data_IF_066337463574
#
_entry.id   IF_066337463574
#
_cell.length_a   1.000
_cell.length_b   1.000
_cell.length_c   1.000
_cell.angle_alpha   90.00
_cell.angle_beta   90.00
_cell.angle_gamma   90.00
#
_symmetry.space_group_name_H-M   'P 1'
#
loop_
_entity.id
_entity.type
_entity.pdbx_description
1 polymer ?
#
# COMPACT_ATOMS: atom_id res chain seq x y z
N UNK A 1 -11.45 -24.88 3.35
CA UNK A 1 -12.66 -23.72 2.65
C UNK A 1 -13.01 -22.64 3.96
N UNK A 2 -11.68 -22.35 4.33
CA UNK A 2 -12.11 -20.97 5.73
C UNK A 2 -11.41 -19.85 5.27
N UNK A 3 -12.44 -18.91 4.75
CA UNK A 3 -11.95 -17.23 4.60
C UNK A 3 -13.16 -17.04 4.74
N UNK A 4 -12.90 -16.00 6.50
CA UNK A 4 -13.87 -15.03 6.88
C UNK A 4 -13.08 -13.83 5.88
N UNK A 5 -13.54 -13.44 5.00
CA UNK A 5 -13.39 -12.19 4.26
C UNK A 5 -13.63 -11.19 5.19
N UNK A 6 -13.57 -9.77 5.15
CA UNK A 6 -14.02 -8.62 5.85
C UNK A 6 -15.44 -8.30 5.22
N UNK A 7 -16.69 -8.90 4.80
CA UNK A 7 -18.09 -8.84 4.72
C UNK A 7 -18.39 -10.14 5.62
N UNK A 8 -17.89 -11.34 5.96
CA UNK A 8 -18.60 -12.37 6.52
C UNK A 8 -18.90 -13.36 5.73
N UNK A 9 -19.04 -12.84 3.98
CA UNK A 9 -19.42 -13.69 3.05
C UNK A 9 -18.50 -14.73 2.62
N UNK A 10 -19.04 -15.79 2.24
CA UNK A 10 -18.72 -17.33 1.84
C UNK A 10 -17.82 -16.98 0.35
N UNK A 11 -17.06 -18.20 -0.22
CA UNK A 11 -16.81 -17.72 -1.47
C UNK A 11 -15.41 -17.11 -2.04
N UNK A 12 -14.66 -16.46 -0.59
CA UNK A 12 -13.54 -16.07 -1.37
C UNK A 12 -12.38 -17.17 -0.87
N UNK A 13 -11.18 -16.94 -2.13
CA UNK A 13 -10.42 -17.44 -2.06
C UNK A 13 -8.77 -16.69 -2.17
N UNK A 14 -8.09 -17.10 -0.74
CA UNK A 14 -7.09 -16.71 -0.95
C UNK A 14 -6.22 -16.90 -1.41
N UNK A 15 -5.25 -15.73 -2.51
CA UNK A 15 -4.35 -15.66 -3.43
C UNK A 15 -2.90 -15.21 -3.14
N UNK A 16 -3.05 -14.13 -1.84
CA UNK A 16 -1.82 -13.22 -1.63
C UNK A 16 -1.54 -13.21 -0.36
N UNK A 17 -0.95 -13.65 0.72
CA UNK A 17 -0.29 -14.29 1.85
C UNK A 17 1.32 -14.02 2.32
N UNK A 18 1.57 -12.59 2.73
CA UNK A 18 2.64 -12.06 3.65
C UNK A 18 2.40 -12.32 4.70
N UNK A 19 3.32 -12.84 6.20
CA UNK A 19 2.84 -12.42 7.41
C UNK A 19 4.42 -12.86 8.16
N UNK A 20 5.18 -11.70 7.89
CA UNK A 20 6.34 -11.62 8.69
C UNK A 20 6.63 -11.82 10.55
N UNK A 21 5.47 -11.72 10.81
CA UNK A 21 5.30 -12.22 12.27
C UNK A 21 5.76 -13.78 12.40
N UNK A 22 5.14 -14.14 11.15
CA UNK A 22 5.33 -15.81 11.27
C UNK A 22 6.74 -16.64 11.45
N UNK A 23 7.12 -17.47 12.09
CA UNK A 23 8.39 -18.12 12.02
C UNK A 23 8.38 -18.47 11.04
N UNK A 24 9.68 -18.44 10.11
CA UNK A 24 10.33 -19.04 9.06
C UNK A 24 9.40 -18.08 7.71
N UNK A 25 8.81 -17.48 7.95
CA UNK A 25 8.28 -15.78 7.02
C UNK A 25 9.48 -15.90 6.09
N UNK A 26 9.60 -15.92 5.15
CA UNK A 26 10.00 -15.02 4.11
C UNK A 26 9.67 -14.10 2.84
N UNK A 27 10.01 -13.03 2.15
CA UNK A 27 9.52 -12.20 1.89
C UNK A 27 9.03 -12.60 0.02
N UNK A 28 8.15 -12.61 -0.21
CA UNK A 28 8.42 -13.05 -2.13
C UNK A 28 9.17 -12.54 -2.66
N UNK A 29 9.00 -13.31 -4.20
CA UNK A 29 10.06 -12.48 -5.20
C UNK A 29 9.86 -11.02 -5.49
N UNK A 30 10.76 -10.52 -6.00
CA UNK A 30 10.47 -9.16 -5.92
C UNK A 30 10.98 -7.98 -4.74
N UNK A 31 10.85 -8.47 -3.05
CA UNK A 31 10.43 -7.49 -2.44
C UNK A 31 11.66 -8.64 -1.23
N UNK A 32 12.69 -7.72 -0.65
CA UNK A 32 13.59 -7.79 0.33
C UNK A 32 13.54 -7.47 2.00
N UNK A 33 13.58 -8.99 2.52
CA UNK A 33 13.79 -8.67 3.83
C UNK A 33 14.67 -7.60 4.34
N UNK A 34 13.94 -6.88 5.34
CA UNK A 34 14.83 -5.48 5.88
C UNK A 34 14.63 -6.05 7.39
N UNK A 35 15.57 -5.59 8.63
CA UNK A 35 15.54 -5.24 9.77
C UNK A 35 15.66 -4.17 9.89
N UNK A 36 14.82 -3.48 11.20
CA UNK A 36 14.68 -2.14 11.86
C UNK A 36 14.60 -2.72 13.36
N UNK A 37 15.44 -1.79 14.18
CA UNK A 37 15.44 -1.24 15.43
C UNK A 37 13.87 -1.55 16.31
N UNK A 38 13.04 -1.02 15.90
CA UNK A 38 11.83 -0.07 15.96
C UNK A 38 10.87 -1.53 16.24
N UNK A 39 10.98 -2.42 14.78
CA UNK A 39 9.84 -3.42 15.09
C UNK A 39 10.52 -4.90 15.16
N UNK A 40 10.10 -5.77 16.11
CA UNK A 40 10.86 -6.64 16.23
C UNK A 40 10.95 -8.22 15.03
N UNK A 41 9.90 -7.99 14.37
CA UNK A 41 9.83 -8.83 13.03
C UNK A 41 10.51 -8.38 11.92
N UNK A 42 10.96 -8.92 11.14
CA UNK A 42 11.55 -8.68 9.36
C UNK A 42 10.41 -8.25 8.84
N UNK A 43 10.70 -6.86 8.28
CA UNK A 43 9.81 -6.34 7.10
C UNK A 43 10.36 -6.39 5.88
N UNK A 44 9.04 -6.96 4.67
CA UNK A 44 9.25 -7.02 3.70
C UNK A 44 9.86 -5.28 2.65
N UNK A 45 10.68 -4.80 2.38
CA UNK A 45 10.65 -3.36 1.48
C UNK A 45 11.42 -3.64 0.06
N UNK A 46 11.76 -2.48 -0.31
CA UNK A 46 12.35 -2.87 -1.88
C UNK A 46 13.74 -3.13 -1.74
N UNK A 47 14.57 -3.59 -3.05
CA UNK A 47 15.80 -3.42 -2.56
C UNK A 47 16.81 -2.64 -3.62
N UNK A 48 15.68 -1.24 -4.11
CA UNK A 48 16.42 -0.36 -5.02
C UNK A 48 17.03 0.78 -4.19
N UNK A 49 18.42 1.50 -4.66
CA UNK A 49 19.04 2.03 -3.93
C UNK A 49 17.97 3.46 -4.66
N UNK A 50 17.27 3.32 -5.37
CA UNK A 50 17.10 4.48 -6.25
C UNK A 50 15.76 4.28 -6.05
N UNK A 51 14.89 5.21 -6.46
CA UNK A 51 13.27 5.41 -6.80
C UNK A 51 13.27 4.46 -7.77
N UNK A 52 11.30 4.46 -7.90
CA UNK A 52 10.90 3.43 -8.71
C UNK A 52 10.41 1.89 -7.72
N UNK A 53 9.82 1.04 -8.57
CA UNK A 53 8.75 0.19 -8.06
C UNK A 53 9.13 -1.07 -8.12
N UNK A 54 8.99 -2.25 -7.30
CA UNK A 54 9.38 -3.92 -7.15
C UNK A 54 8.26 -4.00 -7.26
N UNK A 55 7.80 -5.52 -7.82
CA UNK A 55 6.77 -6.27 -7.82
C UNK A 55 7.06 -7.49 -7.54
N UNK A 56 5.88 -7.69 -6.77
CA UNK A 56 5.36 -9.42 -6.71
C UNK A 56 3.96 -9.69 -7.22
N UNK A 57 4.00 -10.76 -7.46
CA UNK A 57 2.58 -10.94 -8.55
C UNK A 57 2.18 -12.69 -7.42
N UNK A 58 0.52 -12.24 -7.56
CA UNK A 58 0.32 -13.39 -6.77
C UNK A 58 -0.67 -13.86 -7.67
N UNK A 59 -0.59 -15.61 -8.18
CA UNK A 59 -1.37 -16.14 -9.01
C UNK A 59 -2.82 -16.17 -8.83
N UNK A 60 -3.76 -15.72 -9.90
CA UNK A 60 -5.07 -16.22 -10.12
C UNK A 60 -5.34 -17.85 -10.12
N UNK A 61 -4.45 -18.24 -10.45
CA UNK A 61 -4.68 -19.70 -10.54
C UNK A 61 -5.24 -20.00 -11.92
N UNK A 62 -5.70 -18.86 -13.11
CA UNK A 62 -6.76 -18.85 -14.02
C UNK A 62 -7.95 -18.86 -13.44
N UNK A 63 -8.53 -18.60 -12.71
CA UNK A 63 -9.30 -18.56 -11.70
C UNK A 63 -10.70 -17.37 -11.85
N UNK A 64 -11.61 -17.13 -12.69
CA UNK A 64 -12.27 -16.31 -13.01
C UNK A 64 -12.63 -15.20 -11.74
N UNK A 65 -12.72 -14.10 -11.39
CA UNK A 65 -13.14 -13.37 -10.80
C UNK A 65 -13.63 -11.95 -11.32
N UNK A 66 -14.46 -11.39 -10.39
CA UNK A 66 -14.95 -10.15 -10.26
C UNK A 66 -14.83 -9.24 -8.94
N UNK A 67 -14.36 -9.82 -7.77
CA UNK A 67 -14.06 -9.04 -7.15
C UNK A 67 -12.74 -9.11 -6.46
N UNK A 68 -12.22 -8.32 -5.48
CA UNK A 68 -10.96 -8.07 -5.01
C UNK A 68 -11.31 -7.97 -3.83
N UNK A 69 -10.89 -8.16 -2.88
CA UNK A 69 -10.75 -7.69 -1.12
C UNK A 69 -9.04 -8.15 -0.88
N UNK A 70 -8.57 -6.85 0.61
CA UNK A 70 -7.34 -7.50 0.76
C UNK A 70 -6.73 -6.20 2.10
N UNK A 71 -6.46 -6.48 2.69
CA UNK A 71 -5.65 -5.78 3.69
C UNK A 71 -4.01 -5.34 3.49
N UNK A 72 -3.54 -4.60 4.04
CA UNK A 72 -1.45 -4.51 4.00
C UNK A 72 -1.37 -3.58 5.28
N UNK A 73 -0.39 -4.35 6.01
CA UNK A 73 0.12 -3.35 6.57
C UNK A 73 1.60 -3.23 6.61
N UNK A 74 1.62 -1.68 6.69
CA UNK A 74 3.11 -1.10 6.44
C UNK A 74 3.51 -0.19 7.43
N UNK A 75 4.45 0.26 7.25
CA UNK A 75 5.12 1.38 8.03
C UNK A 75 5.91 2.06 7.12
N UNK A 76 5.82 3.18 7.80
CA UNK A 76 6.53 4.75 6.72
C UNK A 76 8.07 4.02 7.55
N UNK A 77 9.11 4.52 6.56
CA UNK A 77 10.37 4.66 7.24
C UNK A 77 10.56 5.82 5.86
N UNK A 78 11.82 7.29 6.71
CA UNK A 78 12.39 8.28 5.71
C UNK A 78 10.91 9.16 5.69
N UNK A 79 11.27 9.93 4.62
CA UNK A 79 10.45 11.15 4.41
C UNK A 79 9.43 11.16 2.97
N UNK A 80 8.36 10.17 3.07
CA UNK A 80 7.32 9.58 1.94
C UNK A 80 6.64 10.62 1.78
N UNK A 81 6.55 10.41 0.43
CA UNK A 81 5.82 11.82 -0.14
C UNK A 81 4.34 11.60 -0.77
N UNK A 82 3.17 10.65 -0.29
CA UNK A 82 2.06 10.48 -0.50
C UNK A 82 1.76 9.96 -1.36
N UNK A 83 0.64 10.73 -2.60
CA UNK A 83 0.49 10.46 -4.10
C UNK A 83 0.95 11.16 -4.65
N UNK A 84 1.32 10.97 -6.05
CA UNK A 84 1.74 12.60 -6.86
C UNK A 84 3.27 13.17 -5.89
N UNK A 85 4.09 12.13 -5.80
CA UNK A 85 5.55 12.21 -4.79
C UNK A 85 5.87 13.73 -5.87
N UNK A 86 5.75 14.91 -5.25
CA UNK A 86 6.24 16.31 -5.79
C UNK A 86 7.66 16.13 -5.99
N UNK A 87 8.64 15.57 -5.15
CA UNK A 87 9.88 15.92 -5.22
C UNK A 87 10.52 14.60 -5.98
N UNK A 88 10.25 13.78 -6.45
CA UNK A 88 11.07 12.83 -6.96
C UNK A 88 10.03 13.03 -8.50
N UNK A 89 10.32 12.00 -9.39
CA UNK A 89 9.89 11.68 -11.00
C UNK A 89 8.42 11.01 -10.70
N UNK A 90 7.80 11.69 -10.00
CA UNK A 90 6.31 11.34 -9.89
C UNK A 90 5.66 11.76 -11.23
N UNK A 91 4.82 10.78 -11.31
CA UNK A 91 3.84 10.60 -12.88
C UNK A 91 2.29 10.33 -12.58
N UNK A 92 1.59 10.67 -13.32
CA UNK A 92 0.22 10.66 -13.15
C UNK A 92 -0.13 9.48 -14.11
N UNK A 93 0.94 8.60 -14.39
CA UNK A 93 0.67 7.56 -15.07
C UNK A 93 0.50 6.08 -14.31
N UNK A 94 -0.59 5.09 -14.55
CA UNK A 94 -0.06 3.64 -13.32
C UNK A 94 1.24 2.83 -13.87
N UNK A 95 1.61 3.35 -15.04
CA UNK A 95 3.41 2.44 -14.74
C UNK A 95 4.21 2.91 -14.65
N UNK A 96 4.20 4.38 -13.66
CA UNK A 96 4.94 5.09 -13.21
C UNK A 96 4.92 5.36 -11.67
N UNK A 97 5.64 5.71 -11.05
CA UNK A 97 5.93 6.21 -9.35
C UNK A 97 4.92 7.28 -8.69
N UNK A 98 3.59 7.01 -8.98
CA UNK A 98 2.67 7.80 -9.30
C UNK A 98 2.72 7.62 -7.11
N UNK A 99 2.62 7.20 -6.39
CA UNK A 99 2.81 7.04 -4.89
C UNK A 99 3.78 6.35 -4.43
N UNK A 100 4.33 6.51 -3.10
CA UNK A 100 5.47 6.41 -1.68
C UNK A 100 4.36 5.40 -1.40
N UNK A 101 4.90 4.22 -1.12
CA UNK A 101 3.56 2.93 -0.74
C UNK A 101 3.30 1.72 -1.60
N UNK A 102 1.92 1.50 -1.78
CA UNK A 102 1.63 -0.09 -2.46
C UNK A 102 0.70 0.41 -3.32
N UNK A 103 0.84 0.29 -4.68
CA UNK A 103 0.03 -0.20 -5.66
C UNK A 103 -0.49 -1.70 -5.87
N UNK A 104 -1.91 -2.00 -6.13
CA UNK A 104 -2.27 -3.20 -6.20
C UNK A 104 -3.24 -3.36 -7.33
N UNK A 105 -2.62 -4.00 -8.61
CA UNK A 105 -3.33 -4.25 -10.12
C UNK A 105 -3.06 -5.25 -10.05
N UNK A 106 -3.41 -5.40 -11.41
CA UNK A 106 -4.27 -6.69 -12.07
C UNK A 106 -3.84 -5.92 -13.80
N UNK A 107 -4.20 -7.09 -14.97
CA UNK A 107 -3.42 -7.31 -16.15
C UNK A 107 -1.84 -6.44 -16.14
N UNK A 108 -1.44 -7.13 -17.16
CA UNK A 108 -0.18 -6.96 -17.71
C UNK A 108 0.03 -5.94 -18.80
N UNK A 109 -0.83 -5.69 -19.53
CA UNK A 109 -0.63 -4.32 -20.62
C UNK A 109 -2.43 -4.39 -21.67
N UNK A 110 -3.06 -3.59 -21.10
CA UNK A 110 -2.07 -2.37 -20.25
C UNK A 110 -2.76 -3.34 -18.71
N UNK A 111 -2.13 -2.29 -17.67
CA UNK A 111 -1.77 -2.40 -16.27
C UNK A 111 -3.72 -1.53 -15.70
N UNK A 112 -4.35 -2.17 -14.97
CA UNK A 112 -5.37 -1.33 -14.42
C UNK A 112 -5.56 -1.86 -12.57
N UNK A 113 -6.36 -0.47 -12.24
CA UNK A 113 -5.65 -0.82 -11.04
C UNK A 113 -6.95 -1.15 -10.51
N UNK A 114 -6.34 -1.80 -8.92
CA UNK A 114 -7.10 -2.17 -7.79
C UNK A 114 -7.53 -1.48 -6.27
N UNK A 115 -6.53 -0.73 -6.35
CA UNK A 115 -6.24 -0.06 -4.56
C UNK A 115 -4.94 0.15 -4.70
N UNK A 116 -4.73 1.58 -3.49
CA UNK A 116 -3.95 1.90 -3.32
C UNK A 116 -3.44 2.33 -2.21
N UNK A 117 -2.28 1.99 -1.55
CA UNK A 117 -2.03 2.36 0.31
C UNK A 117 -0.76 3.22 -0.10
N UNK A 118 -1.05 4.18 0.28
CA UNK A 118 -0.07 5.67 0.20
C UNK A 118 0.36 5.80 1.89
N UNK A 119 1.65 6.26 1.59
CA UNK A 119 2.62 7.09 3.13
C UNK A 119 2.90 8.50 2.88
N UNK A 120 1.65 8.67 3.30
CA UNK A 120 2.38 10.57 3.77
C UNK A 120 3.64 11.09 4.51
N UNK A 121 3.75 12.44 4.10
CA UNK A 121 4.79 12.83 5.05
C UNK A 121 5.00 12.67 6.18
N UNK A 122 4.14 13.27 6.90
CA UNK A 122 3.63 13.53 8.20
C UNK A 122 2.31 13.89 8.53
N UNK A 123 1.42 13.46 9.62
CA UNK A 123 0.34 14.13 10.08
C UNK A 123 -0.39 15.12 10.41
N UNK A 124 0.63 16.62 11.04
CA UNK A 124 0.36 17.44 11.08
C UNK A 124 0.66 18.66 10.24
N UNK A 125 0.60 18.44 8.94
CA UNK A 125 1.03 18.86 7.55
C UNK A 125 -0.23 19.18 6.47
N UNK A 126 -0.23 20.04 5.63
CA UNK A 126 -0.94 20.38 4.63
C UNK A 126 0.00 20.38 3.16
N UNK A 127 0.94 20.10 3.24
CA UNK A 127 1.90 19.89 2.32
C UNK A 127 1.28 19.09 1.24
N UNK A 128 2.37 19.10 -0.09
CA UNK A 128 1.73 18.55 -1.46
C UNK A 128 2.12 16.57 -1.04
N UNK A 129 3.21 16.40 -0.14
CA UNK A 129 3.48 15.25 0.53
C UNK A 129 2.39 14.44 1.10
N UNK A 130 1.88 15.22 1.93
CA UNK A 130 0.82 14.49 2.66
C UNK A 130 -0.31 13.76 1.93
N UNK A 131 -1.21 13.56 2.93
CA UNK A 131 -2.61 12.21 2.23
C UNK A 131 -3.76 13.31 1.51
N UNK A 132 -3.68 12.92 0.57
CA UNK A 132 -4.87 13.75 -0.05
C UNK A 132 -6.54 14.16 0.52
N UNK A 133 -6.58 12.41 1.71
CA UNK A 133 -7.66 12.97 2.14
C UNK A 133 -7.25 13.67 3.40
N UNK A 134 -6.12 14.38 3.62
CA UNK A 134 -6.25 15.31 5.04
C UNK A 134 -7.12 16.27 5.20
N UNK A 135 -7.29 16.77 6.42
CA UNK A 135 -8.63 17.44 6.62
C UNK A 135 -8.07 19.28 6.16
N UNK A 136 -8.66 19.90 4.87
CA UNK A 136 -8.10 21.18 4.12
C UNK A 136 -7.07 20.78 3.20
N UNK A 137 -6.60 19.27 2.48
CA UNK A 137 -5.39 18.91 1.36
C UNK A 137 -6.63 19.69 0.45
N UNK A 138 -5.36 20.02 -0.25
CA UNK A 138 -5.67 20.19 -1.84
C UNK A 138 -5.26 19.27 -2.88
N UNK A 139 -4.52 18.58 -2.21
CA UNK A 139 -3.51 17.28 -3.12
C UNK A 139 -5.18 16.27 -4.01
N UNK A 140 -4.70 15.56 -5.00
CA UNK A 140 -5.69 15.13 -5.61
C UNK A 140 -5.19 13.85 -5.68
N UNK A 141 -5.76 12.61 -6.14
CA UNK A 141 -5.72 11.16 -6.87
C UNK A 141 -5.27 11.51 -8.40
N UNK A 142 -4.57 10.43 -9.27
CA UNK A 142 -4.97 10.16 -9.97
C UNK A 142 -6.11 9.94 -10.52
N UNK A 143 -6.67 9.63 -11.48
CA UNK A 143 -7.73 9.78 -11.84
C UNK A 143 -8.29 8.04 -12.06
N UNK A 144 -7.71 6.94 -12.55
CA UNK A 144 -7.21 5.93 -12.34
C UNK A 144 -7.43 5.28 -10.88
N UNK A 145 -6.98 6.01 -9.68
CA UNK A 145 -7.27 6.03 -8.35
C UNK A 145 -8.55 6.10 -7.69
N UNK A 146 -8.90 7.46 -8.52
CA UNK A 146 -10.53 8.13 -7.45
C UNK A 146 -10.27 7.99 -5.83
N UNK A 147 -11.56 7.41 -5.35
CA UNK A 147 -11.57 7.13 -4.49
C UNK A 147 -11.38 5.69 -3.28
N UNK A 148 -9.93 4.37 -4.51
CA UNK A 148 -9.96 3.54 -4.37
C UNK A 148 -8.26 3.42 -3.61
N UNK A 149 -8.44 4.42 -2.40
CA UNK A 149 -7.01 4.37 -1.83
C UNK A 149 -6.91 4.47 -0.18
N UNK A 150 -5.93 4.32 0.31
CA UNK A 150 -6.05 4.77 1.99
C UNK A 150 -4.35 5.59 1.65
N UNK A 151 -4.68 6.38 2.90
CA UNK A 151 -3.40 6.75 2.68
C UNK A 151 -3.16 7.58 4.13
N UNK A 152 -1.71 7.20 4.81
CA UNK A 152 -1.38 7.46 6.40
C UNK A 152 -0.03 8.05 6.57
N UNK A 153 0.25 8.47 7.53
CA UNK A 153 1.76 8.62 7.79
C UNK A 153 1.69 8.37 9.27
N UNK A 154 2.72 8.00 9.54
CA UNK A 154 3.39 7.26 10.79
C UNK A 154 4.45 8.44 11.75
N UNK A 155 4.81 9.49 10.69
CA UNK A 155 5.68 10.16 11.55
C UNK A 155 4.41 11.66 11.81
N UNK A 156 4.74 12.31 12.74
CA UNK A 156 3.49 13.22 13.52
C UNK A 156 3.94 14.56 13.18
N UNK A 157 5.36 15.35 12.91
CA UNK A 157 5.50 16.74 12.81
C UNK A 157 6.59 16.98 12.08
N UNK A 158 7.79 15.87 11.95
CA UNK A 158 8.77 15.32 10.74
C UNK A 158 9.72 14.24 10.68
N UNK A 159 9.57 14.16 9.63
CA UNK A 159 10.00 12.86 8.88
C UNK A 159 11.78 12.79 9.11
N UNK A 160 12.78 11.32 9.30
CA UNK A 160 13.93 11.59 9.61
C UNK A 160 13.99 9.68 8.71
N UNK A 161 15.22 10.00 8.50
CA UNK A 161 15.36 8.57 8.30
C UNK A 161 15.61 7.37 9.18
N UNK A 162 14.68 7.25 9.64
CA UNK A 162 13.70 6.34 10.58
C UNK A 162 13.01 5.14 10.34
N UNK A 163 12.30 3.70 11.05
CA UNK A 163 11.60 3.59 10.64
C UNK A 163 10.12 4.12 11.79
N UNK A 164 9.41 4.51 11.17
CA UNK A 164 8.06 4.74 12.51
C UNK A 164 7.24 3.61 13.27
N UNK A 165 7.24 3.59 13.95
CA UNK A 165 6.61 2.26 14.73
C UNK A 165 4.96 2.31 14.48
N UNK A 166 3.98 3.39 14.33
CA UNK A 166 3.11 3.39 13.52
C UNK A 166 2.23 2.63 12.41
N UNK A 167 1.82 1.69 12.58
CA UNK A 167 1.50 0.75 11.04
C UNK A 167 0.61 1.90 10.70
N UNK A 168 1.03 1.55 9.65
CA UNK A 168 0.01 2.44 8.03
C UNK A 168 -1.31 1.74 8.20
N UNK A 169 -2.11 2.08 7.57
CA UNK A 169 -3.47 1.71 7.14
C UNK A 169 -4.49 1.10 7.88
N UNK A 170 -4.15 1.27 9.00
CA UNK A 170 -4.90 0.50 9.71
C UNK A 170 -5.78 1.17 10.50
N UNK A 171 -6.35 1.98 10.27
CA UNK A 171 -7.17 3.03 10.83
C UNK A 171 -7.25 3.78 11.85
N UNK A 172 -6.00 3.66 12.74
CA UNK A 172 -5.48 4.07 14.34
C UNK A 172 -4.79 4.82 14.02
N UNK A 173 -4.31 5.94 15.63
CA UNK A 173 -3.25 6.71 15.59
C UNK A 173 -3.50 8.33 14.90
N UNK A 174 -3.88 8.33 13.75
CA UNK A 174 -4.51 9.14 12.74
C UNK A 174 -4.35 10.92 13.58
N UNK A 175 -3.60 11.59 13.53
CA UNK A 175 -4.09 12.73 14.12
C UNK A 175 -4.24 13.78 13.40
N UNK A 176 -5.00 15.04 14.12
CA UNK A 176 -5.21 16.23 13.31
C UNK A 176 -5.93 16.33 11.74
N UNK A 177 -4.90 16.79 10.92
CA UNK A 177 -5.04 16.25 9.97
C UNK A 177 -5.79 15.33 9.21
N UNK A 178 -4.95 14.41 9.52
CA UNK A 178 -5.28 13.10 9.09
C UNK A 178 -6.11 12.16 9.72
N UNK A 179 -7.35 12.71 10.78
CA UNK A 179 -8.31 12.01 11.09
C UNK A 179 -9.31 11.52 10.16
N UNK A 180 -9.41 12.24 9.17
CA UNK A 180 -10.05 12.09 8.13
C UNK A 180 -10.02 11.03 6.89
N UNK A 181 -8.70 10.53 7.00
CA UNK A 181 -8.21 9.79 6.66
C UNK A 181 -8.41 8.15 7.13
N UNK A 182 -8.62 8.23 8.39
CA UNK A 182 -8.83 7.25 8.89
C UNK A 182 -10.54 6.71 9.72
N UNK A 183 -11.54 7.57 8.87
CA UNK A 183 -12.95 7.03 8.72
C UNK A 183 -13.36 5.58 8.36
N UNK A 184 -12.73 5.08 7.32
CA UNK A 184 -13.34 4.31 6.61
C UNK A 184 -13.59 3.12 7.43
N UNK A 185 -15.04 2.75 7.76
CA UNK A 185 -15.65 1.29 8.41
C UNK A 185 -14.89 0.08 7.78
N UNK A 186 -14.10 0.05 6.80
CA UNK A 186 -13.38 -1.42 6.43
C UNK A 186 -11.98 -1.21 6.55
N UNK A 187 -11.27 -0.90 6.82
CA UNK A 187 -10.25 -0.33 7.44
C UNK A 187 -9.32 -1.50 8.30
N UNK A 188 -8.68 -2.37 8.34
CA UNK A 188 -7.67 -2.29 7.27
C UNK A 188 -8.24 -2.66 5.93
N UNK A 189 -9.20 -3.40 5.42
CA UNK A 189 -10.03 -4.15 4.67
C UNK A 189 -10.40 -3.49 2.93
N UNK A 190 -9.89 -3.40 1.87
CA UNK A 190 -10.44 -3.05 1.14
C UNK A 190 -11.78 -3.73 0.50
N UNK A 191 -12.55 -3.27 -0.55
CA UNK A 191 -13.10 -4.33 -1.48
C UNK A 191 -13.34 -3.64 -2.71
N UNK A 192 -12.90 -4.05 -3.96
CA UNK A 192 -12.88 -3.78 -5.38
C UNK A 192 -13.85 -4.66 -6.13
N UNK A 193 -15.17 -4.05 -6.84
CA UNK A 193 -15.59 -4.79 -7.84
C UNK A 193 -14.80 -4.44 -9.19
N UNK A 194 -14.66 -5.46 -10.22
CA UNK A 194 -14.09 -4.92 -11.29
C UNK A 194 -15.16 -4.95 -12.38
N UNK A 195 -14.91 -3.91 -13.32
CA UNK A 195 -15.70 -4.03 -14.21
C UNK A 195 -16.27 -4.89 -14.82
N UNK A 196 -15.47 -6.05 -15.12
CA UNK A 196 -15.49 -7.55 -16.01
C UNK A 196 -15.20 -8.69 -15.15
N UNK A 197 -15.45 -9.66 -15.69
CA UNK A 197 -14.38 -10.98 -14.88
C UNK A 197 -13.55 -10.90 -15.80
N UNK A 198 -12.69 -10.89 -14.73
CA UNK A 198 -11.19 -11.67 -15.31
C UNK A 198 -10.38 -12.79 -14.83
N UNK A 199 -8.99 -13.17 -15.67
CA UNK A 199 -8.42 -14.19 -14.55
C UNK A 199 -6.96 -13.82 -14.89
N UNK A 200 -6.46 -12.47 -14.94
CA UNK A 200 -5.14 -11.98 -14.44
C UNK A 200 -4.98 -11.96 -13.49
N UNK A 201 -3.49 -12.00 -13.25
CA UNK A 201 -2.61 -12.47 -11.77
C UNK A 201 -2.81 -11.03 -11.07
N UNK A 202 -2.92 -10.88 -9.82
CA UNK A 202 -2.59 -9.37 -8.94
C UNK A 202 -1.59 -9.42 -8.86
N UNK A 203 -0.90 -8.05 -9.26
CA UNK A 203 0.49 -7.09 -8.79
C UNK A 203 0.01 -6.50 -7.86
N UNK A 204 1.30 -6.96 -6.39
CA UNK A 204 1.54 -6.15 -5.87
C UNK A 204 2.72 -5.06 -5.96
N UNK A 205 2.62 -3.98 -6.16
CA UNK A 205 3.59 -2.85 -6.53
C UNK A 205 4.19 -2.30 -5.42
N UNK A 206 4.85 -2.22 -4.90
CA UNK A 206 5.80 -1.36 -3.92
C UNK A 206 6.33 -0.22 -4.64
N UNK A 207 6.27 1.04 -4.67
CA UNK A 207 6.58 2.18 -5.33
C UNK A 207 7.29 3.55 -4.22
N UNK A 208 8.60 3.73 -4.20
CA UNK A 208 8.86 4.99 -3.98
C UNK A 208 9.64 6.07 -4.64
N UNK A 209 9.47 7.36 -4.34
CA UNK A 209 9.59 8.12 -5.32
C UNK A 209 11.60 8.99 -5.27
N UNK A 210 11.63 8.09 -3.81
CA UNK A 210 13.20 7.84 -3.74
C UNK A 210 13.88 7.00 -3.54
N UNK A 211 15.43 6.63 -3.54
CA UNK A 211 16.04 5.30 -2.80
C UNK A 211 15.57 4.58 -1.56
N UNK A 212 15.68 3.70 -1.41
CA UNK A 212 15.15 2.41 -0.08
C UNK A 212 16.44 3.28 1.54
N UNK A 213 17.16 3.68 1.11
CA UNK A 213 18.02 4.77 2.33
C UNK A 213 17.29 5.87 2.81
N UNK A 214 16.57 6.57 1.93
CA UNK A 214 15.67 7.99 2.17
C UNK A 214 14.52 8.01 2.45
N UNK A 215 13.86 7.07 1.55
CA UNK A 215 12.07 6.74 1.54
C UNK A 215 11.93 5.07 1.58
N UNK A 216 11.23 4.58 2.30
CA UNK A 216 10.81 3.25 2.23
C UNK A 216 9.13 2.91 2.62
N UNK A 217 8.62 2.08 2.51
CA UNK A 217 7.24 1.51 2.76
C UNK A 217 7.01 0.06 3.63
N UNK A 218 7.82 -0.44 3.69
CA UNK A 218 8.14 -2.29 3.82
C UNK A 218 6.71 -2.60 4.97
N UNK A 219 6.24 -3.40 4.37
CA UNK A 219 5.52 -4.54 4.78
C UNK A 219 5.69 -5.54 5.65
N UNK A 220 4.61 -6.24 6.44
CA UNK A 220 5.05 -7.03 7.87
C UNK A 220 3.38 -7.78 7.06
N UNK A 221 2.31 -7.84 6.96
CA UNK A 221 1.15 -8.25 6.58
C UNK A 221 0.63 -7.97 4.74
N UNK A 222 0.37 -9.25 4.33
CA UNK A 222 -0.21 -8.49 2.95
C UNK A 222 -1.38 -9.86 3.06
N UNK A 223 -2.37 -9.71 2.74
CA UNK A 223 -3.56 -10.56 2.16
C UNK A 223 -4.28 -10.20 1.37
N UNK A 224 -4.19 -10.60 0.13
CA UNK A 224 -5.19 -10.72 -0.77
C UNK A 224 -5.91 -12.37 -1.46
N UNK A 225 -7.64 -11.77 -1.71
CA UNK A 225 -8.40 -12.48 -1.67
C UNK A 225 -9.41 -12.26 -3.10
N UNK A 226 -9.86 -13.21 -4.15
CA UNK A 226 -10.79 -13.16 -5.32
C UNK A 226 -11.68 -13.59 -5.09
N UNK A 227 -12.68 -13.15 -5.49
CA UNK A 227 -14.10 -14.19 -6.12
C UNK A 227 -14.92 -13.83 -6.71
#
# INVERSE_FOLDING_TARGET
MEGSSYDGQGGWMRIGHINMTETDATCPQGLHERNFASVSSPLCGRSSLSYGCNSTFFSSYGLNYTQVCGQVRGYQYGTTDGIYPVWGPGSSEIDDVYVDGISITYGSSPRKHIWTYAAGYVENSLSSANCPCNNGSRQTTPSFVGEDYYCEAGAVNAAHRALYPDPLWDGQQCGYFEATCCTSPKMPWFVKTLPQSVTDDIEFRMCDSAGSLHEDTPVDIVQIYIR
#
